data_IF_291955026355
#
_entry.id   IF_291955026355
#
_cell.length_a   1.000
_cell.length_b   1.000
_cell.length_c   1.000
_cell.angle_alpha   90.00
_cell.angle_beta   90.00
_cell.angle_gamma   90.00
#
_symmetry.space_group_name_H-M   'P 1'
#
loop_
_entity.id
_entity.type
_entity.pdbx_description
1 polymer ?
#
# COMPACT_ATOMS: atom_id res chain seq x y z
N UNK A 1 12.81 -4.42 -7.88
CA UNK A 1 12.37 -3.24 -7.20
C UNK A 1 12.59 -3.43 -5.85
N UNK A 2 13.37 -1.80 -5.30
CA UNK A 2 14.04 -1.74 -3.38
C UNK A 2 12.63 -1.90 -2.97
N UNK A 3 12.76 -2.33 -1.79
CA UNK A 3 11.57 -2.45 -0.52
C UNK A 3 11.53 -0.76 -0.16
N UNK A 4 12.78 -0.06 -0.47
CA UNK A 4 12.63 1.74 -0.36
C UNK A 4 11.72 1.80 -1.35
N UNK A 5 11.49 1.41 -2.56
CA UNK A 5 10.34 2.59 -3.45
C UNK A 5 9.27 1.93 -3.06
N UNK A 6 9.02 0.35 -2.52
CA UNK A 6 8.02 0.23 -2.59
C UNK A 6 7.23 0.96 -1.51
N UNK A 7 8.35 1.21 0.07
CA UNK A 7 6.96 1.79 1.15
C UNK A 7 7.03 3.41 0.18
N UNK A 8 7.68 4.37 -0.38
CA UNK A 8 7.63 5.20 -1.01
C UNK A 8 6.48 5.31 -2.07
N UNK A 9 5.94 4.06 -2.75
CA UNK A 9 4.62 4.27 -3.52
C UNK A 9 3.64 4.11 -2.35
N UNK A 10 3.85 3.55 -1.45
CA UNK A 10 2.54 2.92 -0.51
C UNK A 10 1.71 4.36 0.30
N UNK A 11 3.41 5.46 0.74
CA UNK A 11 3.16 6.09 1.65
C UNK A 11 2.74 7.36 0.65
N UNK A 12 3.00 7.41 -0.70
CA UNK A 12 2.73 8.61 -1.35
C UNK A 12 1.01 8.07 -2.18
N UNK A 13 0.66 7.37 -2.37
CA UNK A 13 -0.57 6.53 -2.86
C UNK A 13 -1.34 7.12 -1.78
N UNK A 14 -1.23 6.48 -0.47
CA UNK A 14 -2.10 7.11 0.94
C UNK A 14 -2.22 8.70 0.93
N UNK A 15 -0.86 9.39 0.48
CA UNK A 15 -1.25 10.60 0.83
C UNK A 15 -2.33 11.31 -0.39
N UNK A 16 -1.81 10.60 -1.40
CA UNK A 16 -2.89 11.44 -2.72
C UNK A 16 -4.25 10.57 -2.60
N UNK A 17 -4.52 9.59 -2.11
CA UNK A 17 -6.11 9.33 -1.72
C UNK A 17 -6.77 9.81 -0.20
N UNK A 18 -5.66 10.33 0.20
CA UNK A 18 -6.77 10.89 1.78
C UNK A 18 -6.36 12.38 2.11
N UNK A 19 -5.15 12.70 1.27
CA UNK A 19 -4.83 14.10 0.98
C UNK A 19 -4.25 14.76 2.76
N UNK A 20 -3.56 13.46 3.40
CA UNK A 20 -2.55 13.41 4.33
C UNK A 20 -1.10 14.13 4.36
N UNK A 21 -0.10 14.38 4.62
CA UNK A 21 1.06 14.77 4.46
C UNK A 21 2.04 13.91 4.60
N UNK A 22 3.18 13.59 3.89
CA UNK A 22 3.94 12.30 3.66
C UNK A 22 4.70 12.24 5.44
N UNK A 23 4.93 13.17 5.95
CA UNK A 23 5.61 13.28 6.96
C UNK A 23 4.42 12.79 8.31
N UNK A 24 3.38 13.08 7.97
CA UNK A 24 2.41 12.44 9.24
C UNK A 24 2.37 11.02 8.74
N UNK A 25 2.13 10.20 7.63
CA UNK A 25 1.59 9.14 7.38
C UNK A 25 2.94 8.28 7.99
N UNK A 26 3.91 9.08 6.81
CA UNK A 26 5.47 8.14 7.33
C UNK A 26 5.56 7.85 8.99
N UNK A 27 5.31 8.39 10.10
CA UNK A 27 5.79 8.39 11.37
C UNK A 27 4.04 7.58 11.63
N UNK A 28 3.36 7.20 10.98
CA UNK A 28 2.33 6.28 11.04
C UNK A 28 2.58 4.64 11.31
N UNK A 29 2.71 4.32 12.58
CA UNK A 29 2.80 2.77 12.61
C UNK A 29 1.88 1.87 12.08
N UNK A 30 0.46 2.48 12.38
CA UNK A 30 -0.55 2.19 11.69
C UNK A 30 -1.28 3.51 10.82
N UNK A 31 -1.87 2.85 9.79
CA UNK A 31 -2.80 3.93 9.22
C UNK A 31 -4.34 3.00 9.03
N UNK A 32 -4.73 3.98 9.49
CA UNK A 32 -6.89 3.84 9.44
C UNK A 32 -7.31 4.58 8.10
N UNK A 33 -7.71 3.57 7.20
CA UNK A 33 -8.79 3.94 6.06
C UNK A 33 -10.06 3.62 6.04
N UNK A 34 -11.18 4.84 5.85
CA UNK A 34 -12.11 4.31 5.67
C UNK A 34 -12.38 3.42 4.15
N UNK A 35 -14.05 3.11 3.94
CA UNK A 35 -13.74 1.93 3.06
C UNK A 35 -13.61 2.37 1.85
N UNK A 36 -13.70 3.50 1.13
CA UNK A 36 -13.73 4.33 0.05
C UNK A 36 -12.18 4.32 -0.06
N UNK A 37 -11.14 5.00 0.68
CA UNK A 37 -10.11 5.24 0.58
C UNK A 37 -9.38 3.62 0.86
N UNK A 38 -9.86 2.75 1.28
CA UNK A 38 -9.05 1.71 1.32
C UNK A 38 -8.98 1.21 -0.36
N UNK A 39 -10.62 1.12 -0.72
CA UNK A 39 -10.44 0.23 -1.87
C UNK A 39 -9.39 1.46 -3.49
N UNK A 40 -9.48 3.03 -2.89
CA UNK A 40 -8.70 3.78 -3.92
C UNK A 40 -7.32 3.51 -3.73
N UNK A 41 -6.86 3.32 -2.37
CA UNK A 41 -5.33 2.59 -1.74
C UNK A 41 -4.67 1.49 -2.87
N UNK A 42 -5.63 0.42 -2.45
CA UNK A 42 -5.30 -0.93 -3.02
C UNK A 42 -5.54 -1.09 -4.19
N UNK A 43 -6.68 -0.18 -5.13
CA UNK A 43 -6.32 -0.47 -6.87
C UNK A 43 -5.29 0.01 -7.35
N UNK A 44 -4.96 1.18 -6.93
CA UNK A 44 -3.96 2.27 -7.13
C UNK A 44 -2.72 1.38 -7.16
N UNK A 45 -2.70 1.17 -5.77
CA UNK A 45 -1.29 -0.08 -5.20
C UNK A 45 -1.25 -1.25 -6.27
N UNK A 46 -2.02 -2.19 -6.67
CA UNK A 46 -2.39 -3.24 -7.68
C UNK A 46 -2.41 -2.82 -9.01
N UNK A 47 -2.55 -1.79 -9.51
CA UNK A 47 -2.68 -1.52 -10.86
C UNK A 47 -0.87 -0.63 -10.81
N UNK A 48 -0.38 -0.23 -10.35
CA UNK A 48 0.53 0.27 -10.48
C UNK A 48 1.95 -0.59 -9.96
N UNK A 49 1.69 -1.72 -9.59
CA UNK A 49 2.79 -2.84 -8.99
C UNK A 49 2.75 -3.92 -9.88
N UNK A 50 1.61 -4.50 -10.77
CA UNK A 50 0.95 -5.01 -11.65
C UNK A 50 0.53 -6.50 -10.82
N UNK A 51 -0.02 -6.15 -9.66
CA UNK A 51 0.00 -7.58 -8.92
C UNK A 51 -1.60 -7.31 -8.41
N UNK A 52 -1.70 -8.45 -7.73
CA UNK A 52 -3.12 -9.30 -6.96
C UNK A 52 -2.94 -9.26 -5.45
N UNK A 53 -3.06 -7.81 -4.84
CA UNK A 53 -3.45 -8.06 -3.03
C UNK A 53 -4.22 -8.94 -2.35
N UNK A 54 -5.51 -8.84 -3.13
CA UNK A 54 -7.11 -9.76 -2.82
C UNK A 54 -7.31 -8.74 -1.49
N UNK A 55 -6.56 -7.23 -0.95
CA UNK A 55 -6.61 -6.25 -0.07
C UNK A 55 -8.38 -5.75 -0.41
N UNK A 56 -8.68 -5.67 -1.54
CA UNK A 56 -10.30 -5.34 -1.70
C UNK A 56 -11.17 -5.62 -0.97
N UNK A 57 -11.24 -6.80 -1.05
CA UNK A 57 -12.29 -7.64 -0.49
C UNK A 57 -11.73 -7.74 1.04
N UNK A 58 -10.88 -7.48 1.69
CA UNK A 58 -10.46 -7.18 3.17
C UNK A 58 -11.61 -6.87 4.01
N UNK A 59 -12.15 -7.77 5.09
CA UNK A 59 -13.12 -6.32 5.87
C UNK A 59 -11.81 -5.31 6.78
N UNK A 60 -10.22 -5.81 7.07
CA UNK A 60 -9.59 -4.50 7.69
C UNK A 60 -9.93 -3.29 6.97
N UNK A 61 -9.77 -2.27 7.93
CA UNK A 61 -9.19 -0.79 7.69
C UNK A 61 -7.80 -0.47 8.02
N UNK A 62 -6.94 -1.20 8.92
CA UNK A 62 -5.87 -0.29 8.79
C UNK A 62 -4.76 -1.06 8.80
N UNK A 63 -3.77 -0.45 8.22
CA UNK A 63 -3.13 -1.01 7.28
C UNK A 63 -1.29 -0.40 8.25
N UNK A 64 -0.32 -1.55 8.76
CA UNK A 64 0.86 -1.10 9.15
C UNK A 64 1.96 -1.24 7.71
N UNK A 65 2.13 0.08 7.52
CA UNK A 65 3.14 0.25 6.04
C UNK A 65 4.31 -0.81 6.46
N UNK A 66 5.13 -1.01 7.01
CA UNK A 66 6.25 -1.66 6.76
C UNK A 66 5.88 -2.74 6.88
N UNK A 67 4.34 -3.75 7.30
CA UNK A 67 4.38 -5.01 6.63
C UNK A 67 3.20 -4.93 5.50
N UNK A 68 2.52 -3.92 4.90
CA UNK A 68 2.51 -3.70 3.68
C UNK A 68 3.84 -3.92 2.72
N UNK A 69 4.61 -3.17 2.69
CA UNK A 69 5.81 -2.84 2.06
C UNK A 69 6.55 -4.20 1.72
N UNK A 70 6.66 -5.70 3.07
CA UNK A 70 7.21 -6.57 2.76
C UNK A 70 6.27 -7.47 2.34
N UNK A 71 4.97 -7.19 2.22
CA UNK A 71 4.17 -8.14 1.46
C UNK A 71 4.08 -7.64 0.03
N UNK A 72 4.19 -6.68 -0.60
CA UNK A 72 4.14 -6.34 -1.66
C UNK A 72 5.20 -6.39 -2.23
N UNK A 73 6.47 -6.25 -1.45
CA UNK A 73 7.69 -6.35 -1.84
C UNK A 73 7.61 -7.89 -2.48
N UNK A 74 7.48 -9.01 -1.40
CA UNK A 74 7.22 -9.95 -2.16
C UNK A 74 6.80 -10.92 -3.11
N UNK A 75 5.73 -10.22 -3.26
CA UNK A 75 4.37 -10.26 -4.24
C UNK A 75 4.92 -10.21 -5.82
N UNK A 76 5.55 -8.57 -5.61
CA UNK A 76 6.66 -8.23 -6.82
C UNK A 76 7.15 -9.03 -7.33
N UNK A 77 8.30 -9.62 -6.45
CA UNK A 77 9.56 -9.92 -6.57
C UNK A 77 8.90 -11.66 -6.99
N UNK A 78 8.15 -12.61 -6.35
CA UNK A 78 7.48 -13.77 -7.12
C UNK A 78 6.89 -13.21 -8.49
N UNK A 79 6.36 -12.48 -8.85
CA UNK A 79 5.38 -11.92 -9.86
C UNK A 79 6.75 -11.64 -11.31
N UNK A 80 8.07 -11.59 -10.63
CA UNK A 80 9.01 -11.62 -11.86
C UNK A 80 9.48 -13.00 -12.10
N UNK A 81 9.15 -14.19 -11.61
CA UNK A 81 9.89 -15.54 -11.52
C UNK A 81 8.60 -15.83 -12.93
N UNK A 82 7.83 -15.18 -13.31
CA UNK A 82 6.30 -16.00 -14.55
C UNK A 82 7.13 -15.80 -15.84
#
# INVERSE_FOLDING_TARGET
MTSTFIRQLIIHTICNVTGNEPTEIAALHRVELNTRDWEQVFSRLEAALDIHTRMLTSTERSICIDTLTQTLHAKVAGNIIS
#
